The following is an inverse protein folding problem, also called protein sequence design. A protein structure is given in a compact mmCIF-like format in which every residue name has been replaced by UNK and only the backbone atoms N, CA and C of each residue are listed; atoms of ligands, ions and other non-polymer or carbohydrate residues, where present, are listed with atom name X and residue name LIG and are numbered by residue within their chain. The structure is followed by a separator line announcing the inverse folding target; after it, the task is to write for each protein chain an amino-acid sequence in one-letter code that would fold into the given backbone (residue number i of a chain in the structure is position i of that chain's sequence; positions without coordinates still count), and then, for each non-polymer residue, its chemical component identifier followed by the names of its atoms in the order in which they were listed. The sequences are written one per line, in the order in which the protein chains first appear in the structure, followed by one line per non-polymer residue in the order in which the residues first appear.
data_IF_743440605438
#
_entry.id   IF_743440605438
#
_cell.length_a   1.000
_cell.length_b   1.000
_cell.length_c   1.000
_cell.angle_alpha   90.00
_cell.angle_beta   90.00
_cell.angle_gamma   90.00
#
_symmetry.space_group_name_H-M   'P 1'
#
loop_
_entity.id
_entity.type
_entity.pdbx_description
1 polymer ?
#
# COMPACT_ATOMS: atom_id res chain seq x y z
N UNK A 1 -27.39 33.71 -13.40
CA UNK A 1 -25.83 32.92 -12.80
C UNK A 1 -25.89 31.80 -14.33
N UNK A 2 -25.37 31.39 -14.84
CA UNK A 2 -24.55 30.48 -16.39
C UNK A 2 -24.08 28.91 -15.84
N UNK A 3 -24.41 28.59 -15.91
CA UNK A 3 -23.72 27.13 -15.58
C UNK A 3 -23.05 26.94 -16.68
N UNK A 4 -21.84 26.32 -16.30
CA UNK A 4 -21.22 25.53 -17.20
C UNK A 4 -21.43 24.49 -18.12
N UNK A 5 -21.37 24.74 -19.33
CA UNK A 5 -21.93 23.45 -20.42
C UNK A 5 -20.93 22.47 -20.11
N UNK A 6 -21.12 21.49 -19.91
CA UNK A 6 -20.37 19.97 -20.40
C UNK A 6 -20.33 19.75 -21.48
N UNK A 7 -18.55 19.84 -22.03
CA UNK A 7 -18.00 19.99 -23.43
C UNK A 7 -18.39 18.70 -24.02
N UNK A 8 -19.87 18.37 -24.95
CA UNK A 8 -19.84 16.90 -25.29
C UNK A 8 -19.12 17.09 -26.85
N UNK A 9 -18.05 16.05 -26.48
CA UNK A 9 -16.60 15.79 -27.59
C UNK A 9 -17.44 14.87 -28.25
N UNK A 10 -17.55 14.81 -29.82
CA UNK A 10 -18.14 13.66 -30.35
C UNK A 10 -17.30 12.31 -30.06
N UNK A 11 -17.79 11.19 -30.07
CA UNK A 11 -17.13 9.70 -29.55
C UNK A 11 -16.42 9.64 -30.36
N UNK A 12 -16.31 10.11 -31.67
CA UNK A 12 -14.79 9.98 -33.00
C UNK A 12 -14.23 10.30 -32.77
N UNK A 13 -13.72 11.84 -31.73
CA UNK A 13 -12.66 12.34 -31.69
C UNK A 13 -12.22 11.89 -30.40
N UNK A 14 -12.89 11.45 -29.43
CA UNK A 14 -12.14 11.06 -28.25
C UNK A 14 -11.33 9.17 -28.36
N UNK A 15 -12.12 8.81 -29.44
CA UNK A 15 -11.68 7.61 -30.03
C UNK A 15 -10.23 7.39 -30.43
N UNK A 16 -10.20 8.80 -31.74
CA UNK A 16 -8.79 9.11 -32.16
C UNK A 16 -7.62 9.87 -30.97
N UNK A 17 -8.18 10.67 -30.62
CA UNK A 17 -7.27 11.13 -29.47
C UNK A 17 -6.79 9.81 -28.09
N UNK A 18 -7.52 8.81 -27.74
CA UNK A 18 -7.21 7.64 -27.36
C UNK A 18 -6.11 7.05 -28.23
N UNK A 19 -6.45 6.80 -29.35
CA UNK A 19 -5.53 6.15 -30.00
C UNK A 19 -4.07 6.58 -29.93
N UNK A 20 -4.12 8.19 -30.22
CA UNK A 20 -3.06 8.50 -30.58
C UNK A 20 -1.71 8.86 -29.07
N UNK A 21 -2.70 8.88 -27.50
CA UNK A 21 -1.87 8.50 -26.52
C UNK A 21 -1.58 7.75 -26.41
N UNK A 22 -2.47 6.18 -27.12
CA UNK A 22 -1.98 5.04 -27.04
C UNK A 22 -0.57 4.90 -28.11
N UNK A 23 -0.76 5.26 -29.01
CA UNK A 23 0.66 5.38 -29.89
C UNK A 23 1.73 6.22 -29.18
N UNK A 24 1.21 7.05 -28.95
CA UNK A 24 2.36 7.68 -28.20
C UNK A 24 3.00 7.32 -27.00
N UNK A 25 1.89 6.56 -26.19
CA UNK A 25 2.71 5.64 -24.70
C UNK A 25 3.73 4.78 -25.37
N UNK A 26 3.31 4.01 -26.18
CA UNK A 26 3.77 2.86 -26.99
C UNK A 26 5.29 3.19 -27.22
N UNK A 27 5.32 4.02 -28.04
CA UNK A 27 6.89 4.92 -28.82
C UNK A 27 7.57 5.41 -27.20
N UNK A 28 6.81 5.85 -26.24
CA UNK A 28 7.73 6.40 -24.85
C UNK A 28 8.04 5.03 -24.01
N UNK A 29 7.24 4.18 -23.84
CA UNK A 29 8.03 2.74 -23.34
C UNK A 29 8.88 2.09 -24.10
N UNK A 30 9.40 2.82 -24.95
CA UNK A 30 10.89 1.82 -25.72
C UNK A 30 12.24 3.11 -24.86
N UNK A 31 11.45 4.35 -23.73
CA UNK A 31 12.72 4.76 -23.27
C UNK A 31 12.85 4.05 -21.60
N UNK A 32 13.92 3.28 -21.48
CA UNK A 32 13.22 2.66 -20.04
C UNK A 32 12.94 3.61 -18.92
N UNK A 33 13.82 4.85 -19.05
CA UNK A 33 13.71 5.81 -17.79
C UNK A 33 12.35 6.95 -17.54
N UNK A 34 11.40 6.73 -19.01
CA UNK A 34 10.22 7.22 -19.06
C UNK A 34 9.15 6.13 -19.06
N UNK A 35 9.13 5.18 -19.05
CA UNK A 35 8.78 3.62 -19.14
C UNK A 35 8.57 3.43 -17.57
N UNK A 36 9.46 3.53 -16.70
CA UNK A 36 9.66 3.49 -15.56
C UNK A 36 8.73 4.68 -14.72
N UNK A 37 9.22 5.85 -15.44
CA UNK A 37 8.22 7.12 -14.94
C UNK A 37 6.26 7.08 -15.05
N UNK A 38 6.26 6.67 -16.39
CA UNK A 38 4.77 6.09 -16.56
C UNK A 38 4.27 4.73 -15.56
N UNK A 39 5.37 3.94 -15.19
CA UNK A 39 4.51 2.85 -14.39
C UNK A 39 4.26 3.36 -12.70
N UNK A 40 5.40 4.40 -12.52
CA UNK A 40 5.29 5.08 -11.15
C UNK A 40 4.12 6.26 -11.30
N UNK A 41 3.61 7.01 -12.22
CA UNK A 41 2.29 7.47 -12.49
C UNK A 41 1.23 7.04 -12.31
N UNK A 42 1.31 5.62 -13.05
CA UNK A 42 -0.32 4.71 -12.90
C UNK A 42 -0.28 4.30 -11.97
N UNK A 43 0.98 3.75 -10.95
CA UNK A 43 1.11 3.12 -9.49
C UNK A 43 0.74 4.54 -8.55
N UNK A 44 0.68 5.30 -9.27
CA UNK A 44 0.38 6.56 -8.07
C UNK A 44 -1.36 6.71 -8.13
N UNK A 45 -1.77 6.91 -9.69
CA UNK A 45 -3.07 7.09 -9.99
C UNK A 45 -3.49 6.11 -9.37
N UNK A 46 -3.65 5.12 -9.29
CA UNK A 46 -3.77 3.88 -8.37
C UNK A 46 -4.13 3.61 -6.95
N UNK A 47 -2.74 4.52 -6.59
CA UNK A 47 -3.21 4.79 -5.04
C UNK A 47 -4.16 5.85 -4.72
N UNK A 48 -3.99 6.81 -5.74
CA UNK A 48 -4.98 8.11 -5.08
C UNK A 48 -6.39 7.38 -5.56
N UNK A 49 -7.16 6.75 -6.50
CA UNK A 49 -8.22 5.90 -6.88
C UNK A 49 -8.75 4.82 -5.33
N UNK A 50 -7.69 4.02 -4.71
CA UNK A 50 -7.96 3.57 -3.39
C UNK A 50 -7.81 4.22 -2.17
N UNK A 51 -7.38 5.35 -2.02
CA UNK A 51 -7.32 6.47 -0.55
C UNK A 51 -8.91 7.13 -1.25
N UNK A 52 -9.41 7.49 -2.45
CA UNK A 52 -10.60 8.38 -2.88
C UNK A 52 -11.57 7.56 -2.44
N UNK A 53 -11.23 5.86 -2.44
CA UNK A 53 -12.33 4.45 -2.27
C UNK A 53 -12.66 4.33 -0.72
N UNK A 54 -10.99 4.73 0.36
CA UNK A 54 -11.07 4.30 1.28
C UNK A 54 -11.89 5.51 2.07
N UNK A 55 -11.54 6.75 2.14
CA UNK A 55 -12.06 8.58 1.97
C UNK A 55 -13.67 7.71 1.98
N UNK A 56 -14.05 7.20 0.56
CA UNK A 56 -15.87 7.18 0.67
C UNK A 56 -16.57 6.25 1.28
N UNK A 57 -15.76 4.94 1.34
CA UNK A 57 -16.04 4.44 2.73
C UNK A 57 -16.13 4.98 4.43
N UNK A 58 -14.92 5.37 4.42
CA UNK A 58 -15.03 6.59 6.11
C UNK A 58 -16.11 7.61 5.83
N UNK A 59 -16.63 7.74 4.80
CA UNK A 59 -18.05 8.60 4.54
C UNK A 59 -19.19 8.37 4.91
N UNK A 60 -19.41 6.90 4.51
CA UNK A 60 -20.51 6.05 4.64
C UNK A 60 -20.62 5.61 6.27
N UNK A 61 -19.20 5.68 7.15
CA UNK A 61 -19.10 5.05 8.17
C UNK A 61 -19.19 6.25 9.38
N UNK A 62 -18.97 7.06 8.97
CA UNK A 62 -19.22 8.61 10.08
C UNK A 62 -20.49 8.73 10.20
N UNK A 63 -21.33 8.88 11.11
CA UNK A 63 -22.39 9.68 12.02
C UNK A 63 -22.02 9.56 13.20
N UNK A 64 -21.74 10.98 13.41
CA UNK A 64 -21.52 11.26 14.82
C UNK A 64 -22.52 11.44 15.85
N UNK A 65 -22.52 10.94 17.14
CA UNK A 65 -23.07 11.55 18.19
C UNK A 65 -23.03 12.59 18.55
N UNK A 66 -23.57 13.11 19.78
CA UNK A 66 -23.30 14.77 20.04
C UNK A 66 -22.42 14.27 21.25
N UNK A 67 -21.22 15.28 21.55
CA UNK A 67 -20.98 16.17 22.42
C UNK A 67 -19.72 15.90 23.47
N UNK A 68 -18.45 16.41 24.04
CA UNK A 68 -18.38 17.09 24.78
C UNK A 68 -17.27 16.55 26.02
N UNK A 69 -16.21 16.63 26.40
CA UNK A 69 -14.86 16.65 27.19
C UNK A 69 -14.88 15.84 27.66
N UNK A 70 -13.32 15.20 27.61
CA UNK A 70 -12.33 16.50 28.44
C UNK A 70 -11.14 16.08 27.53
N UNK A 71 -9.49 17.27 27.85
CA UNK A 71 -8.61 16.40 26.97
C UNK A 71 -7.77 15.91 27.43
N UNK A 72 -7.58 14.28 27.48
CA UNK A 72 -6.74 13.07 27.67
C UNK A 72 -5.68 13.50 26.86
N UNK A 73 -4.37 13.40 27.29
CA UNK A 73 -3.46 13.56 26.21
C UNK A 73 -2.52 12.41 25.61
N UNK A 74 -3.46 11.39 25.95
CA UNK A 74 -3.43 10.09 24.95
C UNK A 74 -3.53 10.30 23.71
N UNK A 75 -2.30 10.20 23.17
CA UNK A 75 -2.58 10.45 21.32
C UNK A 75 -3.91 9.09 21.00
N UNK A 76 -4.87 9.75 20.27
CA UNK A 76 -5.76 8.95 19.83
C UNK A 76 -5.42 7.82 19.27
N UNK A 77 -5.88 6.84 20.26
CA UNK A 77 -5.68 5.36 19.28
C UNK A 77 -6.45 5.87 17.72
N UNK A 78 -5.84 5.55 16.70
CA UNK A 78 -6.34 5.49 15.80
C UNK A 78 -6.94 4.10 14.92
N UNK A 79 -7.77 4.30 14.18
CA UNK A 79 -8.27 2.73 13.17
C UNK A 79 -6.91 1.82 12.86
N UNK A 80 -5.49 2.67 12.42
CA UNK A 80 -4.75 2.26 11.73
C UNK A 80 -3.71 1.50 12.88
N UNK A 81 -3.76 2.14 14.32
CA UNK A 81 -2.59 1.50 15.54
C UNK A 81 -3.48 0.66 16.23
N UNK A 82 -5.02 0.70 15.76
CA UNK A 82 -5.55 -0.93 16.46
C UNK A 82 -5.45 -1.81 15.64
N UNK A 83 -5.44 -1.48 14.16
CA UNK A 83 -5.52 -2.88 13.10
C UNK A 83 -3.68 -3.22 12.95
N UNK A 84 -2.97 -2.44 13.22
CA UNK A 84 -1.52 -2.61 13.24
C UNK A 84 -1.83 -3.70 14.47
N UNK A 85 -2.18 -3.44 15.67
CA UNK A 85 -2.21 -4.29 16.80
C UNK A 85 -2.72 -5.79 16.91
N UNK A 86 -3.79 -5.63 16.17
CA UNK A 86 -4.06 -7.02 15.64
C UNK A 86 -3.68 -7.91 14.60
N UNK A 87 -2.92 -7.46 13.96
CA UNK A 87 -2.26 -7.59 12.78
C UNK A 87 -0.86 -8.77 13.40
N UNK A 88 0.05 -8.11 14.04
CA UNK A 88 1.14 -8.17 14.79
C UNK A 88 0.90 -8.87 15.55
N UNK A 89 -0.18 -8.86 16.57
CA UNK A 89 -1.11 -9.63 17.71
C UNK A 89 -0.01 -8.47 18.75
N UNK A 90 0.85 -7.68 19.15
CA UNK A 90 1.47 -6.88 20.19
C UNK A 90 0.03 -5.46 20.24
N UNK A 91 0.46 -5.04 21.36
CA UNK A 91 0.46 -3.53 21.70
C UNK A 91 1.47 -3.32 21.31
N UNK A 92 1.40 -2.14 20.38
CA UNK A 92 2.21 -0.99 19.67
C UNK A 92 2.58 0.11 21.04
N UNK A 93 3.83 0.24 21.22
CA UNK A 93 4.35 1.59 21.87
C UNK A 93 4.56 2.34 20.04
N UNK A 94 4.00 3.06 19.93
CA UNK A 94 4.07 3.95 18.71
C UNK A 94 5.97 4.24 18.78
N UNK A 95 6.30 4.47 17.36
CA UNK A 95 7.58 5.19 17.17
C UNK A 95 7.80 5.83 15.63
N UNK A 96 8.12 7.18 15.31
CA UNK A 96 7.52 7.90 14.61
C UNK A 96 9.03 7.30 13.54
N UNK A 97 8.96 7.51 12.36
CA UNK A 97 9.77 6.83 11.39
C UNK A 97 9.67 8.12 10.51
N UNK A 98 10.99 8.32 9.85
CA UNK A 98 11.07 9.16 9.12
C UNK A 98 10.77 8.25 7.32
N UNK A 99 11.98 7.63 7.51
CA UNK A 99 11.83 6.34 6.35
C UNK A 99 10.38 5.03 6.81
N UNK A 100 9.40 5.23 6.97
CA UNK A 100 8.53 4.78 7.19
C UNK A 100 8.61 3.18 6.86
N UNK A 101 8.97 2.99 5.19
CA UNK A 101 9.36 2.04 4.54
C UNK A 101 10.73 1.36 4.95
N UNK A 102 11.72 1.43 5.05
CA UNK A 102 12.82 1.31 5.10
C UNK A 102 13.05 0.75 6.95
N UNK A 103 12.30 1.72 7.37
CA UNK A 103 12.34 1.27 8.75
C UNK A 103 11.58 -0.06 9.11
N UNK A 104 10.66 0.04 8.65
CA UNK A 104 9.58 -1.22 8.25
C UNK A 104 10.34 -2.33 7.72
N UNK A 105 10.70 -2.30 6.35
CA UNK A 105 11.90 -3.76 6.23
C UNK A 105 12.97 -4.14 7.18
N UNK A 106 13.73 -3.27 7.07
CA UNK A 106 14.94 -3.38 8.62
C UNK A 106 14.04 -4.51 9.76
N UNK A 107 13.22 -3.98 10.14
CA UNK A 107 12.45 -4.47 11.52
C UNK A 107 11.93 -5.94 11.00
N UNK A 108 11.08 -6.08 9.85
CA UNK A 108 10.43 -7.62 9.42
C UNK A 108 12.01 -8.11 8.63
N UNK A 109 12.39 -7.57 8.36
CA UNK A 109 14.18 -8.37 8.13
C UNK A 109 14.93 -9.69 9.02
N UNK A 110 14.71 -8.25 10.29
CA UNK A 110 15.28 -8.81 11.22
C UNK A 110 14.40 -9.48 12.46
N UNK A 111 13.32 -10.29 11.80
CA UNK A 111 12.14 -10.37 12.70
C UNK A 111 11.97 -9.75 13.86
N UNK A 112 12.22 -8.49 13.92
CA UNK A 112 12.02 -7.90 15.14
C UNK A 112 10.27 -7.48 14.65
N UNK A 113 9.31 -7.79 15.78
CA UNK A 113 7.73 -8.26 15.32
C UNK A 113 7.12 -6.60 16.30
N UNK A 114 8.09 -6.17 17.28
CA UNK A 114 7.50 -5.64 18.39
C UNK A 114 7.85 -4.23 17.76
N UNK A 115 9.22 -4.36 17.31
CA UNK A 115 9.95 -2.94 16.56
C UNK A 115 9.22 -2.60 15.18
N UNK A 116 8.76 -3.31 14.76
CA UNK A 116 7.90 -3.48 13.17
C UNK A 116 6.36 -2.81 13.89
N UNK A 117 5.59 -3.12 14.44
CA UNK A 117 4.50 -2.68 15.36
C UNK A 117 4.60 -1.35 15.68
N UNK A 118 6.13 -0.95 16.50
CA UNK A 118 5.95 -0.10 16.38
C UNK A 118 6.06 1.06 15.53
N UNK A 119 7.11 0.83 14.83
CA UNK A 119 7.28 1.47 13.41
C UNK A 119 5.85 2.12 12.55
N UNK A 120 5.31 1.02 12.35
CA UNK A 120 3.89 0.80 11.92
C UNK A 120 2.77 2.27 12.56
N UNK A 121 2.30 1.23 13.28
CA UNK A 121 1.73 2.28 14.69
C UNK A 121 1.52 3.21 14.48
N UNK A 122 3.13 4.44 14.35
CA UNK A 122 3.64 5.30 15.01
C UNK A 122 3.46 6.08 13.55
N UNK A 123 3.35 5.82 11.80
CA UNK A 123 2.73 6.26 10.97
C UNK A 123 1.46 6.58 10.95
N UNK A 124 1.28 7.87 10.09
CA UNK A 124 -0.38 8.52 10.03
C UNK A 124 -0.90 7.57 9.68
N UNK A 125 -2.20 7.52 9.66
CA UNK A 125 -3.17 6.34 8.33
C UNK A 125 -2.34 6.20 6.99
N UNK A 126 -2.69 7.94 6.42
CA UNK A 126 -2.47 7.69 5.17
C UNK A 126 -1.02 7.23 4.71
N UNK A 127 -0.28 7.17 5.28
CA UNK A 127 1.32 6.96 5.14
C UNK A 127 1.56 5.69 5.34
N UNK A 128 0.75 4.77 6.16
CA UNK A 128 0.70 3.30 6.44
C UNK A 128 0.30 3.02 4.94
N UNK A 129 -1.18 3.80 4.43
CA UNK A 129 -1.84 3.16 3.53
C UNK A 129 -0.77 3.10 1.92
N UNK A 130 -0.23 4.41 2.16
CA UNK A 130 0.92 4.46 1.13
C UNK A 130 1.53 3.70 0.92
N UNK A 131 2.41 2.42 1.97
CA UNK A 131 2.87 1.40 1.62
C UNK A 131 2.53 0.39 1.08
N UNK A 132 1.14 0.42 0.65
CA UNK A 132 0.52 -0.67 -0.21
C UNK A 132 0.35 -0.52 -1.75
N UNK A 133 0.85 0.77 -2.31
CA UNK A 133 1.21 1.35 -3.34
C UNK A 133 2.64 1.18 -3.33
N UNK A 134 3.40 1.79 -2.37
CA UNK A 134 5.29 1.21 -2.71
C UNK A 134 5.58 0.07 -2.61
N UNK A 135 4.89 -0.86 -2.29
CA UNK A 135 5.63 -2.18 -2.05
C UNK A 135 5.13 -3.16 -3.11
N UNK A 136 4.00 -2.90 -3.85
CA UNK A 136 3.09 -3.81 -5.15
C UNK A 136 3.92 -3.96 -5.94
N UNK A 137 4.70 -2.77 -6.29
CA UNK A 137 5.89 -3.16 -8.13
C UNK A 137 6.96 -3.77 -7.13
N UNK A 138 7.58 -3.99 -6.16
CA UNK A 138 8.47 -4.43 -5.61
C UNK A 138 8.43 -6.16 -5.40
N UNK A 139 7.45 -6.09 -4.61
CA UNK A 139 6.81 -7.78 -4.28
C UNK A 139 6.89 -8.22 -5.80
N UNK A 140 5.90 -7.99 -7.51
CA UNK A 140 5.99 -8.60 -7.94
C UNK A 140 7.59 -8.49 -8.60
N UNK A 141 8.48 -7.66 -8.09
CA UNK A 141 10.01 -7.75 -9.28
C UNK A 141 10.60 -8.48 -8.56
N UNK A 142 10.62 -9.10 -7.34
CA UNK A 142 11.46 -9.80 -6.72
C UNK A 142 10.80 -11.22 -6.44
N UNK A 143 9.29 -11.62 -6.48
CA UNK A 143 9.00 -12.51 -6.60
C UNK A 143 8.89 -13.21 -7.82
N UNK A 144 9.38 -12.67 -9.00
CA UNK A 144 9.98 -13.23 -10.29
C UNK A 144 11.33 -13.66 -10.18
N UNK A 145 11.94 -12.40 -9.46
CA UNK A 145 13.44 -13.64 -9.49
C UNK A 145 14.19 -14.50 -8.18
N UNK A 146 13.07 -15.01 -7.33
CA UNK A 146 13.11 -15.74 -6.14
C UNK A 146 12.62 -16.95 -6.90
N UNK A 147 13.30 -18.35 -7.20
CA UNK A 147 13.09 -19.23 -7.03
C UNK A 147 11.53 -19.99 -6.73
N UNK A 148 11.72 -19.40 -5.26
CA UNK A 148 10.74 -19.92 -4.26
C UNK A 148 9.96 -18.97 -3.59
N UNK A 149 9.30 -18.04 -4.59
CA UNK A 149 8.21 -16.80 -3.78
C UNK A 149 7.68 -17.31 -2.69
N UNK A 150 6.99 -18.42 -2.68
CA UNK A 150 6.20 -18.61 -1.66
C UNK A 150 6.59 -19.43 -0.45
N UNK A 151 8.34 -18.90 -0.30
CA UNK A 151 8.77 -19.40 0.91
C UNK A 151 8.53 -18.16 1.44
N UNK A 152 8.33 -16.50 0.88
CA UNK A 152 8.21 -15.34 2.18
C UNK A 152 7.29 -15.65 2.82
N UNK A 153 6.06 -16.06 2.70
CA UNK A 153 4.65 -16.35 3.57
C UNK A 153 5.40 -16.78 5.00
N UNK A 154 6.11 -17.68 5.07
CA UNK A 154 6.37 -18.21 6.32
C UNK A 154 6.92 -16.71 7.22
N UNK A 155 7.18 -15.73 7.00
CA UNK A 155 8.30 -14.49 7.08
C UNK A 155 6.01 -13.95 7.49
N UNK A 156 5.70 -13.81 6.69
CA UNK A 156 4.20 -13.38 6.93
C UNK A 156 3.52 -14.18 7.53
N UNK A 157 3.95 -15.48 8.16
CA UNK A 157 2.90 -15.75 9.28
C UNK A 157 3.84 -15.94 10.60
N UNK A 158 4.87 -15.51 10.54
CA UNK A 158 5.54 -15.15 11.22
C UNK A 158 5.72 -13.48 12.41
N UNK A 159 5.69 -13.06 11.33
CA UNK A 159 5.50 -11.43 12.04
C UNK A 159 3.88 -10.88 12.07
N UNK A 160 2.83 -11.61 11.15
CA UNK A 160 1.36 -11.10 11.24
C UNK A 160 0.82 -12.17 11.18
N UNK A 161 0.32 -13.02 12.64
CA UNK A 161 -0.18 -13.89 13.02
C UNK A 161 -1.28 -13.71 12.94
N UNK A 162 -2.14 -11.89 13.20
CA UNK A 162 -3.41 -11.70 12.91
C UNK A 162 -3.93 -11.36 11.91
N UNK A 163 -3.05 -11.39 10.58
CA UNK A 163 -3.12 -11.45 8.94
C UNK A 163 -4.56 -12.49 8.56
N UNK A 164 -5.57 -11.85 7.86
CA UNK A 164 -6.67 -12.47 7.46
C UNK A 164 -6.20 -13.40 6.51
N UNK A 165 -6.43 -14.92 6.26
CA UNK A 165 -5.95 -16.22 5.29
C UNK A 165 -6.02 -15.59 3.78
N UNK A 166 -4.92 -15.72 3.19
CA UNK A 166 -5.34 -15.64 1.82
C UNK A 166 -4.74 -14.09 1.37
N UNK A 167 -4.37 -13.44 2.43
CA UNK A 167 -4.33 -12.27 1.74
C UNK A 167 -2.99 -11.55 1.28
N UNK A 168 -1.77 -12.41 1.94
CA UNK A 168 -0.08 -12.58 1.90
C UNK A 168 -0.27 -13.26 0.39
N UNK A 169 -1.10 -14.09 -0.26
CA UNK A 169 -0.97 -14.92 -1.03
C UNK A 169 -1.39 -14.01 -2.12
N UNK A 170 -2.67 -13.46 -2.28
CA UNK A 170 -3.48 -12.66 -3.16
C UNK A 170 -2.76 -11.33 -3.62
N UNK A 171 -1.39 -10.80 -2.10
CA UNK A 171 -0.87 -9.57 -2.44
C UNK A 171 0.94 -10.56 -3.44
N UNK A 172 0.84 -11.54 -3.07
CA UNK A 172 2.33 -12.32 -3.39
C UNK A 172 1.63 -12.85 -5.15
N UNK A 173 0.54 -12.42 -5.51
CA UNK A 173 0.20 -13.77 -6.55
C UNK A 173 0.01 -12.00 -7.72
N UNK A 174 -0.09 -10.72 -7.37
CA UNK A 174 -0.14 -10.10 -7.87
C UNK A 174 -1.34 -9.62 -8.15
N UNK A 175 -2.44 -9.76 -7.77
CA UNK A 175 -3.84 -9.17 -7.58
C UNK A 175 -4.29 -8.29 -7.42
N UNK A 176 -3.81 -6.90 -8.41
CA UNK A 176 -4.04 -5.90 -7.77
C UNK A 176 -5.12 -5.33 -7.60
N UNK A 177 -5.91 -5.20 -8.34
CA UNK A 177 -7.40 -4.92 -8.74
C UNK A 177 -8.54 -5.57 -9.19
N UNK A 178 -9.50 -5.64 -8.18
CA UNK A 178 -10.48 -6.14 -7.10
C UNK A 178 -11.27 -5.37 -6.37
N UNK A 179 -12.37 -5.23 -5.87
CA UNK A 179 -12.96 -4.89 -4.67
C UNK A 179 -12.41 -6.01 -3.61
N UNK A 180 -11.57 -4.84 -2.61
CA UNK A 180 -11.22 -5.66 -1.60
C UNK A 180 -12.01 -5.60 -0.48
N UNK A 181 -12.52 -6.26 0.28
CA UNK A 181 -13.53 -6.29 1.35
C UNK A 181 -13.13 -6.72 2.82
N UNK A 182 -11.68 -6.77 2.96
CA UNK A 182 -10.39 -6.56 3.91
C UNK A 182 -10.48 -5.49 4.03
N UNK A 183 -9.72 -5.06 5.42
CA UNK A 183 -9.32 -3.87 5.84
C UNK A 183 -7.90 -3.59 4.71
N UNK A 184 -8.21 -2.24 5.06
CA UNK A 184 -7.13 -1.52 3.97
C UNK A 184 -5.82 -1.81 4.29
N UNK A 185 -5.47 -1.90 5.90
CA UNK A 185 -4.08 -2.02 6.09
C UNK A 185 -3.26 -3.18 6.29
N UNK A 186 -4.43 -4.54 5.77
CA UNK A 186 -3.82 -5.42 5.63
C UNK A 186 -3.20 -5.93 4.27
N UNK A 187 -3.08 -5.56 3.25
CA UNK A 187 -2.61 -5.31 2.17
C UNK A 187 -1.25 -4.66 2.37
N UNK A 188 -1.30 -2.90 2.84
CA UNK A 188 -0.06 -2.33 3.05
C UNK A 188 1.27 -3.10 3.85
N UNK A 189 0.26 -3.81 4.95
CA UNK A 189 1.48 -4.31 6.31
C UNK A 189 1.87 -5.31 5.33
N UNK A 190 0.83 -6.18 4.79
CA UNK A 190 1.23 -7.89 4.07
C UNK A 190 2.45 -7.66 3.09
N UNK A 191 2.42 -6.28 2.53
CA UNK A 191 3.22 -6.59 1.14
C UNK A 191 4.48 -5.93 1.87
N UNK A 192 4.59 -5.09 2.67
CA UNK A 192 5.81 -4.85 3.76
C UNK A 192 6.42 -5.93 3.67
N UNK A 193 6.10 -6.79 5.10
CA UNK A 193 6.38 -8.16 4.90
C UNK A 193 6.65 -9.32 3.64
N UNK A 194 6.22 -9.18 3.12
CA UNK A 194 6.53 -10.04 1.53
C UNK A 194 7.75 -9.37 1.07
N UNK A 195 7.70 -8.12 0.69
CA UNK A 195 8.85 -7.36 0.48
C UNK A 195 10.01 -7.94 1.52
N UNK A 196 10.32 -7.48 2.70
CA UNK A 196 11.26 -8.20 3.56
C UNK A 196 11.29 -9.72 3.31
N UNK A 197 10.16 -10.60 3.20
CA UNK A 197 11.19 -12.32 2.99
C UNK A 197 11.77 -12.37 1.59
N UNK A 198 10.96 -11.68 0.57
CA UNK A 198 11.28 -11.99 -0.89
C UNK A 198 12.73 -11.50 -1.20
N UNK A 199 13.30 -10.17 -0.46
CA UNK A 199 14.55 -9.59 -0.40
C UNK A 199 15.29 -10.78 0.61
N UNK A 200 14.89 -10.99 1.80
CA UNK A 200 16.29 -12.06 2.57
C UNK A 200 16.00 -13.30 1.69
N UNK A 201 15.37 -13.56 0.93
CA UNK A 201 15.10 -14.66 -0.02
C UNK A 201 16.87 -15.06 -1.12
N UNK A 202 16.56 -13.77 -1.48
CA UNK A 202 17.28 -12.88 -2.32
C UNK A 202 18.87 -12.29 -1.55
N UNK A 203 18.95 -12.61 -0.56
CA UNK A 203 19.98 -12.22 -0.04
C UNK A 203 20.81 -10.83 0.09
N UNK A 204 19.38 -10.02 0.00
CA UNK A 204 19.40 -8.50 0.15
C UNK A 204 19.22 -7.86 1.20
N UNK A 205 19.71 -6.91 1.68
CA UNK A 205 19.30 -6.11 2.87
C UNK A 205 18.89 -4.98 2.58
N UNK A 206 17.56 -4.15 3.21
CA UNK A 206 16.87 -3.07 2.27
C UNK A 206 16.30 -3.22 0.86
N UNK A 207 16.15 -2.50 0.54
CA UNK A 207 15.96 -1.79 -1.06
C UNK A 207 16.93 -1.49 -1.81
N UNK A 208 17.70 -1.89 -2.52
CA UNK A 208 19.13 -1.49 -3.48
C UNK A 208 18.71 -0.20 -3.66
N UNK A 209 19.20 0.95 -3.19
CA UNK A 209 19.16 2.37 -3.44
C UNK A 209 18.95 2.86 -4.78
N UNK A 210 18.00 3.69 -5.72
CA UNK A 210 18.02 4.33 -6.60
C UNK A 210 19.11 4.97 -7.35
#
# INVERSE_FOLDING_TARGET
MSSPSAVNLPLSEVRRAAHDVHTASRRLARVPALAAALGHLDAAAGALLLAEHALQGYAVSTRPPPQSSTVDTAVPVTWWTARIAVLTGVHPSPVPAPDLLDDALARAQDGDRDGLAAVLAGADPTDGLGLAARTAPYVQHYADRAERPSAALDTVRELLPGLPPGVAEAVLAGTPDGPWDGHPADRAVAGTVLLAGLLSLLGHKGLPGD
#
